data_IF_433417001922
#
_entry.id   IF_433417001922
#
_cell.length_a   1.000
_cell.length_b   1.000
_cell.length_c   1.000
_cell.angle_alpha   90.00
_cell.angle_beta   90.00
_cell.angle_gamma   90.00
#
_symmetry.space_group_name_H-M   'P 1'
#
loop_
_entity.id
_entity.type
_entity.pdbx_description
1 polymer ?
#
# COMPACT_ATOMS: atom_id res chain seq x y z
N UNK A 1 -73.46 -18.60 3.38
CA UNK A 1 -72.05 -19.13 3.35
C UNK A 1 -70.83 -17.83 3.27
N UNK A 2 -69.85 -17.52 3.63
CA UNK A 2 -69.73 -16.70 3.75
C UNK A 2 -68.02 -16.94 3.66
N UNK A 3 -67.40 -17.34 2.59
CA UNK A 3 -65.71 -17.38 2.47
C UNK A 3 -65.13 -15.98 3.16
N UNK A 4 -64.05 -16.08 3.63
CA UNK A 4 -63.55 -15.36 4.24
C UNK A 4 -62.05 -15.50 2.92
N UNK A 5 -61.80 -14.34 2.61
CA UNK A 5 -60.45 -14.96 1.59
C UNK A 5 -59.02 -14.38 3.12
N UNK A 6 -58.27 -15.13 3.30
CA UNK A 6 -57.23 -15.15 4.28
C UNK A 6 -56.14 -14.61 3.01
N UNK A 7 -56.10 -13.10 2.85
CA UNK A 7 -54.57 -12.48 2.74
C UNK A 7 -53.19 -12.51 3.36
N UNK A 8 -52.60 -13.74 2.51
CA UNK A 8 -50.71 -13.63 2.95
C UNK A 8 -50.24 -13.12 2.86
N UNK A 9 -50.16 -12.13 3.44
CA UNK A 9 -48.73 -10.94 2.82
C UNK A 9 -47.10 -11.67 3.00
N UNK A 10 -46.54 -12.02 2.46
CA UNK A 10 -45.02 -12.02 2.30
C UNK A 10 -44.37 -10.99 1.95
N UNK A 11 -43.82 -10.83 3.12
CA UNK A 11 -42.74 -9.56 3.99
C UNK A 11 -41.72 -10.16 3.73
N UNK A 12 -40.98 -10.57 2.48
CA UNK A 12 -39.92 -10.18 1.70
C UNK A 12 -38.53 -9.42 2.59
N UNK A 13 -38.00 -9.93 3.20
CA UNK A 13 -36.91 -9.34 4.04
C UNK A 13 -35.53 -9.37 3.17
N UNK A 14 -35.48 -8.13 2.80
CA UNK A 14 -34.41 -7.82 1.89
C UNK A 14 -32.70 -7.99 2.70
N UNK A 15 -31.78 -8.58 3.02
CA UNK A 15 -30.70 -8.95 3.87
C UNK A 15 -30.02 -7.81 2.48
N UNK A 16 -29.69 -6.42 3.36
CA UNK A 16 -28.80 -5.64 3.01
C UNK A 16 -27.57 -6.13 2.88
N UNK A 17 -26.68 -6.97 2.35
CA UNK A 17 -25.37 -7.69 2.54
C UNK A 17 -24.33 -6.08 2.69
N UNK A 18 -24.07 -5.04 3.42
CA UNK A 18 -22.98 -3.84 3.13
C UNK A 18 -21.86 -4.51 2.77
N UNK A 19 -21.20 -4.46 1.84
CA UNK A 19 -19.64 -5.12 1.25
C UNK A 19 -19.20 -4.02 2.49
N UNK A 20 -18.10 -4.23 2.85
CA UNK A 20 -16.65 -3.21 3.60
C UNK A 20 -15.82 -2.63 2.27
N UNK A 21 -16.24 -1.41 2.78
CA UNK A 21 -15.51 -0.31 1.24
C UNK A 21 -13.71 -1.46 1.75
N UNK A 22 -13.16 -1.18 1.04
CA UNK A 22 -12.06 -1.97 0.49
C UNK A 22 -10.83 -0.74 1.22
N UNK A 23 -10.04 -1.30 1.60
CA UNK A 23 -8.89 -0.29 2.63
C UNK A 23 -9.37 0.42 3.71
N UNK A 24 -10.50 -0.72 3.89
CA UNK A 24 -11.29 0.01 5.53
C UNK A 24 -10.42 -1.43 6.48
N UNK A 25 -10.31 -1.29 7.76
CA UNK A 25 -10.13 -2.51 8.90
C UNK A 25 -11.63 -2.61 8.99
N UNK A 26 -11.75 -3.96 9.35
CA UNK A 26 -13.31 -4.46 9.93
C UNK A 26 -13.30 -5.07 11.42
N UNK A 27 -11.90 -4.77 11.96
CA UNK A 27 -11.16 -4.89 13.52
C UNK A 27 -10.46 -4.40 14.21
N UNK A 28 -10.09 -3.77 15.31
CA UNK A 28 -9.20 -3.48 15.68
C UNK A 28 -7.87 -4.48 15.32
N UNK A 29 -6.14 -3.71 15.17
CA UNK A 29 -5.38 -5.35 15.07
C UNK A 29 -4.64 -4.13 15.74
N UNK A 30 -3.95 -4.51 16.52
CA UNK A 30 -2.55 -4.34 17.85
C UNK A 30 -1.61 -4.65 17.53
N UNK A 31 -0.46 -4.48 17.13
CA UNK A 31 0.61 -5.13 16.69
C UNK A 31 1.88 -4.31 17.93
N UNK A 32 2.24 -5.54 19.07
CA UNK A 32 3.74 -4.85 20.06
C UNK A 32 4.68 -4.32 19.35
N UNK A 33 5.29 -3.50 19.72
CA UNK A 33 6.33 -2.64 19.16
C UNK A 33 7.54 -3.88 18.76
N UNK A 34 7.33 -4.97 19.62
CA UNK A 34 8.83 -6.16 19.60
C UNK A 34 8.53 -6.59 18.14
N UNK A 35 7.55 -6.75 17.92
CA UNK A 35 6.83 -7.61 16.91
C UNK A 35 7.00 -6.47 15.38
N UNK A 36 6.93 -5.33 15.38
CA UNK A 36 7.13 -4.09 14.90
C UNK A 36 8.70 -4.15 14.26
N UNK A 37 9.58 -4.00 15.49
CA UNK A 37 10.95 -3.69 15.34
C UNK A 37 11.66 -5.24 14.51
N UNK A 38 11.23 -6.72 14.83
CA UNK A 38 11.57 -7.41 14.14
C UNK A 38 11.32 -7.76 13.46
N UNK A 39 9.70 -7.27 12.68
CA UNK A 39 9.46 -7.10 11.21
C UNK A 39 10.27 -6.71 10.38
N UNK A 40 10.64 -4.86 11.22
CA UNK A 40 11.55 -4.21 10.48
C UNK A 40 12.69 -4.28 10.50
N UNK A 41 13.64 -5.56 11.37
CA UNK A 41 14.83 -5.31 10.60
C UNK A 41 15.05 -6.31 9.49
N UNK A 42 13.80 -7.46 8.65
CA UNK A 42 13.72 -8.02 8.09
C UNK A 42 12.78 -7.37 7.04
N UNK A 43 12.28 -6.84 7.20
CA UNK A 43 11.20 -5.99 5.98
C UNK A 43 9.79 -7.35 6.03
N UNK A 44 9.05 -6.83 5.90
CA UNK A 44 8.03 -7.73 5.72
C UNK A 44 6.43 -6.99 6.12
N UNK A 45 5.46 -7.93 6.26
CA UNK A 45 3.83 -7.28 6.49
C UNK A 45 3.92 -7.48 7.84
N UNK A 46 3.26 -6.04 8.76
CA UNK A 46 2.83 -5.87 9.78
C UNK A 46 1.10 -6.64 9.69
N UNK A 47 0.59 -5.75 8.99
CA UNK A 47 -0.98 -6.16 8.74
C UNK A 47 -1.20 -5.95 7.35
N UNK A 48 -2.54 -7.34 7.13
CA UNK A 48 -2.99 -7.16 5.82
C UNK A 48 -4.13 -7.80 6.07
N UNK A 49 -5.24 -6.81 5.81
CA UNK A 49 -7.02 -6.52 5.96
C UNK A 49 -7.82 -6.10 4.76
N UNK A 50 -8.80 -6.34 3.97
CA UNK A 50 -9.39 -5.74 3.26
C UNK A 50 -9.12 -4.36 2.18
N UNK A 51 -7.41 -4.93 1.99
CA UNK A 51 -6.61 -4.10 1.06
C UNK A 51 -6.09 -2.73 1.56
N UNK A 52 -6.07 -3.13 2.80
CA UNK A 52 -5.01 -1.98 3.92
C UNK A 52 -4.09 -2.96 4.04
N UNK A 53 -2.82 -2.75 3.79
CA UNK A 53 -1.70 -3.29 4.03
C UNK A 53 -0.63 -2.66 4.57
N UNK A 54 -0.28 -2.76 5.78
CA UNK A 54 1.00 -1.91 6.04
C UNK A 54 2.62 -2.70 6.48
N UNK A 55 3.53 -2.32 5.43
CA UNK A 55 4.66 -3.13 5.67
C UNK A 55 5.92 -2.39 6.72
N UNK A 56 6.36 -2.87 7.49
CA UNK A 56 7.55 -2.73 7.79
C UNK A 56 8.81 -2.71 7.40
N UNK A 57 9.26 -1.81 6.25
CA UNK A 57 11.08 -1.91 5.31
C UNK A 57 11.62 -1.30 5.96
N UNK A 58 13.45 -2.50 5.42
CA UNK A 58 14.42 -1.57 5.63
C UNK A 58 14.69 -2.07 4.46
N UNK A 59 15.59 -1.51 3.53
CA UNK A 59 16.44 -1.31 2.25
C UNK A 59 17.44 -0.72 2.33
N UNK A 60 18.29 -0.40 1.19
CA UNK A 60 19.13 0.19 0.15
C UNK A 60 18.48 0.49 -1.37
N UNK A 61 19.35 1.31 -1.61
CA UNK A 61 18.31 1.70 -3.14
C UNK A 61 18.63 -0.06 -4.12
N UNK A 62 17.86 0.23 -5.05
CA UNK A 62 17.14 -0.14 -5.71
C UNK A 62 16.67 0.34 -6.94
N UNK A 63 15.68 -0.67 -7.89
CA UNK A 63 15.23 -0.37 -9.17
C UNK A 63 14.01 0.71 -9.13
N UNK A 64 13.82 1.43 -9.95
CA UNK A 64 12.16 2.04 -10.06
C UNK A 64 11.40 1.06 -10.01
N UNK A 65 10.29 1.81 -9.27
CA UNK A 65 8.92 0.59 -8.98
C UNK A 65 7.62 1.17 -9.81
N UNK A 66 6.62 0.21 -10.36
CA UNK A 66 6.14 1.26 -10.44
C UNK A 66 4.95 0.01 -10.05
N UNK A 67 3.25 0.00 -9.13
CA UNK A 67 2.71 -0.76 -8.89
C UNK A 67 1.48 -0.31 -9.39
N UNK A 68 0.47 -1.06 -9.91
CA UNK A 68 -0.75 -0.66 -10.82
C UNK A 68 -2.00 -0.25 -10.23
N UNK A 69 -1.96 -1.22 -8.98
CA UNK A 69 -3.57 -1.11 -7.91
C UNK A 69 -2.70 -0.31 -6.56
N UNK A 70 -2.16 0.17 -6.13
CA UNK A 70 -1.36 0.31 -4.82
C UNK A 70 -0.91 1.57 -4.56
N UNK A 71 -1.70 2.61 -3.85
CA UNK A 71 -1.36 3.50 -3.53
C UNK A 71 -0.77 3.60 -2.58
N UNK A 72 0.25 4.65 -2.19
CA UNK A 72 1.63 3.93 -0.85
C UNK A 72 1.76 5.38 -0.32
N UNK A 73 1.99 5.41 0.92
CA UNK A 73 2.08 6.38 2.12
C UNK A 73 2.76 5.81 2.80
N UNK A 74 4.48 6.27 2.78
CA UNK A 74 5.52 5.61 3.41
C UNK A 74 5.73 7.20 4.49
N UNK A 75 6.77 6.45 5.42
CA UNK A 75 6.70 7.19 7.10
C UNK A 75 8.09 7.05 6.90
N UNK A 76 8.81 7.66 6.96
CA UNK A 76 10.40 7.57 7.07
C UNK A 76 10.93 7.24 8.58
N UNK A 77 11.04 6.13 9.21
CA UNK A 77 11.75 6.35 10.30
C UNK A 77 13.42 6.29 10.59
N UNK A 78 13.85 5.62 10.01
CA UNK A 78 15.76 6.07 9.95
C UNK A 78 16.15 5.61 8.59
N UNK A 79 17.33 6.85 8.44
CA UNK A 79 18.07 7.14 7.18
C UNK A 79 17.49 8.18 6.51
N UNK A 80 18.00 8.19 5.29
CA UNK A 80 17.91 9.00 4.58
C UNK A 80 18.20 8.62 2.74
N UNK A 81 17.38 9.09 2.14
CA UNK A 81 17.43 8.50 0.75
C UNK A 81 17.19 9.66 -0.51
N UNK A 82 18.13 9.70 -1.32
CA UNK A 82 17.42 10.18 -2.99
C UNK A 82 16.04 9.04 -3.26
N UNK A 83 14.88 10.33 -3.62
CA UNK A 83 13.95 9.78 -3.97
C UNK A 83 13.39 9.64 -4.98
N UNK A 84 13.15 9.47 -6.00
CA UNK A 84 12.40 10.03 -7.65
C UNK A 84 10.79 9.51 -7.96
N UNK A 85 9.96 10.43 -8.00
CA UNK A 85 8.75 9.89 -8.72
C UNK A 85 8.39 10.65 -9.93
N UNK A 86 7.39 9.88 -10.77
CA UNK A 86 7.17 9.87 -11.61
C UNK A 86 8.28 10.02 -13.14
N UNK A 87 8.36 10.43 -14.28
CA UNK A 87 9.08 10.31 -15.21
C UNK A 87 9.07 8.90 -16.29
N UNK A 88 9.47 9.05 -17.46
CA UNK A 88 9.40 7.76 -18.02
C UNK A 88 10.56 6.46 -17.48
N UNK A 89 9.61 5.58 -17.56
CA UNK A 89 10.46 4.12 -17.20
C UNK A 89 11.14 4.06 -18.76
N UNK A 90 12.51 3.18 -18.04
CA UNK A 90 13.50 2.99 -19.39
C UNK A 90 13.51 1.51 -19.69
N UNK A 91 13.54 1.22 -20.02
CA UNK A 91 13.40 -0.50 -20.66
C UNK A 91 12.11 -0.88 -19.64
N UNK A 92 11.14 -0.93 -19.32
CA UNK A 92 10.04 -1.05 -18.04
C UNK A 92 9.74 -3.09 -18.30
N UNK A 93 10.30 -3.65 -17.65
CA UNK A 93 9.57 -4.99 -17.43
C UNK A 93 8.54 -5.79 -16.49
N UNK A 94 7.75 -6.35 -17.14
CA UNK A 94 6.83 -6.82 -15.88
C UNK A 94 7.08 -7.56 -15.21
N UNK A 95 7.32 -7.69 -13.91
CA UNK A 95 8.05 -8.75 -13.09
C UNK A 95 6.78 -9.32 -12.56
N UNK A 96 5.82 -9.25 -12.04
CA UNK A 96 4.54 -9.84 -12.15
C UNK A 96 2.84 -8.78 -12.13
N UNK A 97 2.10 -9.72 -11.92
CA UNK A 97 0.82 -8.84 -12.44
C UNK A 97 0.93 -7.86 -11.49
N UNK A 98 0.85 -6.56 -12.36
CA UNK A 98 0.78 -5.27 -11.74
C UNK A 98 1.74 -4.52 -11.43
N UNK A 99 2.88 -5.51 -11.13
CA UNK A 99 4.26 -5.06 -11.23
C UNK A 99 4.81 -4.77 -12.18
N UNK A 100 5.86 -3.44 -11.93
CA UNK A 100 6.46 -3.18 -13.65
C UNK A 100 8.04 -2.40 -12.75
N UNK A 101 9.05 -2.98 -13.02
CA UNK A 101 10.02 -2.56 -12.60
C UNK A 101 11.25 -2.29 -14.33
N UNK A 102 11.90 -0.67 -13.56
CA UNK A 102 13.05 -0.54 -14.47
C UNK A 102 14.58 -0.13 -13.65
N UNK A 103 15.21 0.27 -14.81
CA UNK A 103 17.19 0.81 -13.79
C UNK A 103 16.69 1.92 -13.46
N UNK A 104 16.12 3.07 -14.46
CA UNK A 104 16.28 4.26 -14.08
C UNK A 104 14.64 4.86 -14.59
N UNK A 105 14.42 5.77 -14.53
CA UNK A 105 13.63 7.04 -15.42
C UNK A 105 14.41 8.23 -16.02
N UNK A 106 13.63 8.53 -17.09
CA UNK A 106 13.66 10.37 -17.66
C UNK A 106 12.87 11.00 -17.29
N UNK A 107 13.70 11.88 -16.66
CA UNK A 107 12.58 12.72 -15.87
C UNK A 107 12.10 12.98 -14.37
N UNK A 108 11.33 13.26 -14.18
CA UNK A 108 10.89 12.90 -12.51
C UNK A 108 10.93 14.11 -11.40
N UNK A 109 10.37 13.88 -10.47
CA UNK A 109 10.84 15.12 -9.19
C UNK A 109 11.69 14.15 -8.16
N UNK A 110 12.31 14.96 -7.99
CA UNK A 110 13.60 14.04 -7.03
C UNK A 110 12.97 15.25 -5.27
N UNK A 111 13.62 14.37 -4.51
CA UNK A 111 12.73 14.70 -3.13
C UNK A 111 14.36 13.73 -2.29
N UNK A 112 14.48 14.90 -1.64
CA UNK A 112 15.42 14.07 -0.12
C UNK A 112 14.86 13.95 0.75
N UNK A 113 15.00 12.30 1.05
CA UNK A 113 13.83 11.96 2.12
C UNK A 113 14.69 11.41 3.34
N UNK A 114 14.13 11.96 4.44
CA UNK A 114 14.82 11.99 6.09
C UNK A 114 14.09 11.06 6.98
N UNK A 115 14.19 11.25 8.02
CA UNK A 115 13.73 10.49 9.44
C UNK A 115 12.38 11.57 9.50
N UNK A 116 11.49 10.91 9.50
CA UNK A 116 9.99 12.01 10.28
C UNK A 116 8.89 12.53 8.68
N UNK A 117 9.65 12.36 7.71
CA UNK A 117 9.25 12.84 6.04
C UNK A 117 8.14 11.48 6.01
N UNK A 118 7.22 11.90 5.10
CA UNK A 118 6.07 11.36 4.57
C UNK A 118 5.95 11.70 3.27
N UNK A 119 5.39 10.26 2.88
CA UNK A 119 5.72 11.11 0.85
C UNK A 119 4.21 9.92 0.53
N UNK A 120 3.46 10.76 -0.49
CA UNK A 120 2.27 9.57 -0.41
C UNK A 120 2.70 9.53 -2.14
N UNK A 121 2.40 8.50 -3.11
CA UNK A 121 2.60 7.60 -4.08
C UNK A 121 1.61 6.99 -4.67
N UNK A 122 0.63 7.44 -5.74
CA UNK A 122 -0.17 7.34 -6.31
C UNK A 122 -0.05 6.17 -6.92
N UNK A 123 -0.90 5.16 -6.93
CA UNK A 123 -1.42 3.60 -8.31
C UNK A 123 -0.71 4.45 -9.65
N UNK A 124 0.04 3.63 -10.41
CA UNK A 124 0.63 3.94 -11.73
C UNK A 124 1.67 4.77 -11.23
N UNK A 125 2.24 5.68 -10.63
CA UNK A 125 3.10 6.23 -10.64
C UNK A 125 5.01 5.57 -10.58
N UNK A 126 5.80 6.21 -11.20
CA UNK A 126 6.83 5.25 -11.18
C UNK A 126 7.74 5.80 -9.54
N UNK A 127 8.12 5.55 -9.23
CA UNK A 127 8.88 5.64 -8.00
C UNK A 127 9.94 4.72 -7.87
N UNK A 128 11.58 5.78 -6.93
CA UNK A 128 12.83 5.07 -6.88
C UNK A 128 13.74 5.50 -5.80
N UNK A 129 13.62 4.48 -4.89
CA UNK A 129 15.05 5.01 -4.19
C UNK A 129 16.33 4.84 -4.67
N UNK A 130 16.93 5.82 -5.25
CA UNK A 130 17.78 5.91 -6.18
C UNK A 130 18.94 5.89 -5.78
N UNK A 131 19.07 6.33 -4.78
CA UNK A 131 20.67 6.14 -3.73
C UNK A 131 20.24 6.55 -2.15
N UNK A 132 20.81 5.39 -0.89
CA UNK A 132 20.58 5.66 0.03
C UNK A 132 22.05 5.65 0.72
N UNK A 133 22.49 6.84 1.19
CA UNK A 133 23.76 7.63 1.25
C UNK A 133 23.89 6.48 3.28
N UNK A 134 23.29 6.47 3.72
CA UNK A 134 22.99 5.19 5.46
C UNK A 134 23.23 4.02 4.74
N UNK A 135 23.25 3.43 3.61
CA UNK A 135 23.37 2.34 3.01
C UNK A 135 21.95 1.69 3.42
N UNK A 136 21.44 1.71 4.52
CA UNK A 136 19.49 1.56 4.54
C UNK A 136 18.70 2.48 5.09
N UNK A 137 17.72 3.01 4.49
CA UNK A 137 16.90 3.45 4.87
C UNK A 137 15.47 2.76 5.73
N UNK A 138 14.97 2.89 6.25
CA UNK A 138 13.46 1.99 7.35
C UNK A 138 12.31 3.17 7.37
N UNK A 139 11.49 2.79 6.52
CA UNK A 139 10.18 3.27 6.47
C UNK A 139 8.98 2.05 7.01
N UNK A 140 7.87 2.95 6.88
CA UNK A 140 6.38 2.15 7.51
C UNK A 140 5.84 2.23 5.34
N UNK A 141 5.61 1.28 4.97
CA UNK A 141 4.56 1.78 3.46
C UNK A 141 3.22 1.13 4.30
N UNK A 142 2.23 2.53 4.24
CA UNK A 142 0.96 2.07 4.02
C UNK A 142 0.82 1.84 2.52
N UNK A 143 0.08 1.01 2.58
CA UNK A 143 -0.64 0.19 0.96
C UNK A 143 -2.30 0.72 1.13
N UNK A 144 -2.73 0.84 0.23
CA UNK A 144 -4.33 1.24 -0.32
C UNK A 144 -4.10 0.64 -1.33
N UNK A 145 -5.33 -0.62 -1.65
CA UNK A 145 -5.20 -1.54 -2.87
C UNK A 145 -6.81 -1.59 -3.00
N UNK A 146 -7.63 -0.72 -4.03
CA UNK A 146 -8.91 -0.48 -4.11
C UNK A 146 -9.55 -1.99 -4.65
#
# INVERSE_FOLDING_TARGET
MKLAAIVVIAVATMVVTLAAAKGVPSTVTYIPHDKVNTTMAKGGQIIGENGLIVLANRRGAGEVEVHENTNHVFIIVEGEATFVTGGTMVEPKNTAPGQIRAKSVNGGQTYHLTKGDVITVPAKTPHWFKDVPTQTIAYYAVNLEP
#
